data_IF_290695406048
#
_entry.id   IF_290695406048
#
_cell.length_a   1.000
_cell.length_b   1.000
_cell.length_c   1.000
_cell.angle_alpha   90.00
_cell.angle_beta   90.00
_cell.angle_gamma   90.00
#
_symmetry.space_group_name_H-M   'P 1'
#
loop_
_entity.id
_entity.type
_entity.pdbx_description
1 polymer ?
#
# COMPACT_ATOMS: atom_id res chain seq x y z
N UNK A 1 11.95 27.66 -22.35
CA UNK A 1 12.18 27.35 -21.02
C UNK A 1 11.05 27.09 -20.15
N UNK A 2 10.88 26.07 -18.87
CA UNK A 2 10.30 26.15 -18.18
C UNK A 2 8.68 25.57 -18.17
N UNK A 3 8.54 24.52 -18.69
CA UNK A 3 7.08 24.13 -18.16
C UNK A 3 7.52 22.31 -17.06
N UNK A 4 8.49 23.17 -15.79
CA UNK A 4 8.66 22.20 -14.90
C UNK A 4 7.90 23.06 -13.38
N UNK A 5 7.59 22.27 -13.19
CA UNK A 5 6.78 22.36 -11.32
C UNK A 5 5.03 22.55 -11.93
N UNK A 6 4.31 21.24 -11.35
CA UNK A 6 3.12 20.98 -10.51
C UNK A 6 2.69 19.58 -11.02
N UNK A 7 3.32 18.38 -11.23
CA UNK A 7 2.66 17.29 -11.05
C UNK A 7 2.79 17.20 -9.69
N UNK A 8 1.91 17.66 -8.45
CA UNK A 8 2.56 17.60 -7.24
C UNK A 8 2.63 16.29 -7.18
N UNK A 9 3.29 15.61 -6.32
CA UNK A 9 4.05 14.29 -5.67
C UNK A 9 2.93 13.94 -4.66
N UNK A 10 1.83 13.62 -4.63
CA UNK A 10 0.65 12.75 -4.10
C UNK A 10 1.66 11.28 -3.72
N UNK A 11 2.56 11.67 -2.81
CA UNK A 11 2.84 10.53 -2.21
C UNK A 11 1.80 9.97 -1.31
N UNK A 12 1.63 8.66 -1.53
CA UNK A 12 0.56 7.81 -0.91
C UNK A 12 2.01 7.51 0.01
N UNK A 13 1.16 7.77 0.81
CA UNK A 13 1.95 7.48 2.59
C UNK A 13 1.26 5.86 3.00
N UNK A 14 2.36 5.14 3.72
CA UNK A 14 2.15 3.90 4.01
C UNK A 14 0.83 3.65 4.59
N UNK A 15 0.52 4.86 5.59
CA UNK A 15 -0.52 4.21 6.19
C UNK A 15 -1.74 4.23 5.28
N UNK A 16 -2.13 5.04 5.06
CA UNK A 16 -3.17 5.32 3.45
C UNK A 16 -3.20 3.79 2.50
N UNK A 17 -1.74 3.52 2.46
CA UNK A 17 -1.97 2.08 1.55
C UNK A 17 -3.04 0.91 2.48
N UNK A 18 -1.83 0.88 4.20
CA UNK A 18 -2.98 -0.23 4.80
C UNK A 18 -4.37 0.13 4.85
N UNK A 19 -4.89 1.30 4.82
CA UNK A 19 -6.28 1.92 4.98
C UNK A 19 -7.16 1.25 3.84
N UNK A 20 -6.97 1.35 2.65
CA UNK A 20 -7.44 0.98 1.52
C UNK A 20 -7.29 -0.61 1.36
N UNK A 21 -6.09 -0.99 1.44
CA UNK A 21 -6.05 -2.51 1.64
C UNK A 21 -7.29 -3.10 2.26
N UNK A 22 -7.53 -2.44 4.19
CA UNK A 22 -8.18 -3.08 4.87
C UNK A 22 -10.00 -2.58 4.52
N UNK A 23 -9.94 -1.63 3.66
CA UNK A 23 -11.40 -1.29 3.00
C UNK A 23 -11.62 -2.18 2.37
N UNK A 24 -10.26 -2.81 1.07
CA UNK A 24 -10.48 -3.69 -0.21
C UNK A 24 -10.91 -5.15 0.32
N UNK A 25 -10.26 -5.64 2.02
CA UNK A 25 -10.46 -6.42 2.79
C UNK A 25 -11.90 -7.09 2.96
N UNK A 26 -12.45 -5.85 3.50
CA UNK A 26 -13.79 -5.41 4.02
C UNK A 26 -14.98 -5.64 2.62
N UNK A 27 -14.45 -5.16 1.49
CA UNK A 27 -15.57 -5.12 0.33
C UNK A 27 -15.32 -6.55 0.09
N UNK A 28 -14.14 -7.46 -0.03
CA UNK A 28 -14.17 -8.52 -0.77
C UNK A 28 -14.84 -9.90 0.11
N UNK A 29 -14.77 -9.37 1.97
CA UNK A 29 -15.65 -10.43 2.47
C UNK A 29 -17.61 -9.71 2.16
N UNK A 30 -17.75 -8.73 1.72
CA UNK A 30 -18.93 -8.48 1.89
C UNK A 30 -19.52 -8.78 0.31
N UNK A 31 -18.66 -9.05 -0.55
CA UNK A 31 -19.06 -9.90 -1.70
C UNK A 31 -18.96 -10.97 -1.86
N UNK A 32 -18.68 -11.93 -0.40
CA UNK A 32 -18.73 -13.28 -0.24
C UNK A 32 -17.26 -13.75 -1.14
N UNK A 33 -16.00 -12.63 -1.41
CA UNK A 33 -15.18 -13.31 -1.94
C UNK A 33 -13.76 -13.51 -1.41
N UNK A 34 -13.73 -14.03 -0.49
CA UNK A 34 -12.43 -14.61 0.79
C UNK A 34 -11.11 -15.05 -0.27
N UNK A 35 -11.21 -15.52 -1.34
CA UNK A 35 -10.03 -15.36 -1.89
C UNK A 35 -9.58 -14.65 -2.39
N UNK A 36 -9.92 -12.96 -2.56
CA UNK A 36 -9.93 -11.65 -2.84
C UNK A 36 -9.02 -10.97 -1.45
N UNK A 37 -10.32 -11.02 -0.30
CA UNK A 37 -9.39 -10.46 0.89
C UNK A 37 -8.01 -11.23 1.01
N UNK A 38 -7.74 -12.98 1.09
CA UNK A 38 -6.70 -13.14 1.43
C UNK A 38 -5.39 -12.70 0.83
N UNK A 39 -5.88 -12.70 -0.99
CA UNK A 39 -4.75 -12.06 -1.67
C UNK A 39 -3.79 -10.45 -1.29
N UNK A 40 -5.10 -9.40 -1.02
CA UNK A 40 -4.99 -8.23 -0.35
C UNK A 40 -4.22 -8.50 0.83
N UNK A 41 -4.52 -9.19 2.12
CA UNK A 41 -3.70 -9.29 3.00
C UNK A 41 -1.92 -10.10 3.41
N UNK A 42 -1.89 -10.93 2.03
CA UNK A 42 -0.96 -11.47 1.56
C UNK A 42 0.14 -10.11 0.94
N UNK A 43 -0.46 -9.41 -0.05
CA UNK A 43 0.15 -8.18 -0.63
C UNK A 43 0.72 -7.27 0.86
N UNK A 44 -0.36 -7.14 1.51
CA UNK A 44 0.01 -6.14 2.52
C UNK A 44 1.02 -6.49 3.37
N UNK A 45 1.24 -7.82 3.65
CA UNK A 45 2.20 -8.57 4.24
C UNK A 45 3.68 -8.58 3.79
N UNK A 46 3.74 -8.73 2.39
CA UNK A 46 5.01 -8.69 1.65
C UNK A 46 5.43 -7.22 1.75
N UNK A 47 4.40 -5.96 1.38
CA UNK A 47 4.65 -4.33 1.64
C UNK A 47 5.08 -3.90 2.83
N UNK A 48 4.79 -4.79 4.33
CA UNK A 48 5.58 -4.29 5.42
C UNK A 48 6.38 -4.70 5.73
N UNK A 49 7.14 -6.08 4.98
CA UNK A 49 8.59 -6.91 5.10
C UNK A 49 9.07 -5.88 3.82
N UNK A 50 8.69 -5.31 3.10
CA UNK A 50 9.51 -4.11 2.09
C UNK A 50 9.78 -2.79 2.69
N UNK A 51 8.62 -2.79 3.79
CA UNK A 51 9.01 -1.15 3.71
C UNK A 51 9.81 -1.40 4.91
N UNK A 52 9.75 -2.29 5.72
CA UNK A 52 11.42 -2.33 7.16
C UNK A 52 12.18 -3.05 6.63
N UNK A 53 12.39 -3.69 5.43
CA UNK A 53 13.70 -3.53 4.60
C UNK A 53 14.40 -2.52 4.24
N UNK A 54 13.30 -1.16 3.84
CA UNK A 54 13.55 -0.21 3.00
C UNK A 54 14.55 0.74 4.38
N UNK A 55 14.05 0.68 5.05
CA UNK A 55 14.33 1.49 6.44
C UNK A 55 15.48 1.04 7.22
N UNK A 56 15.64 -0.09 6.98
CA UNK A 56 17.00 -1.13 7.41
C UNK A 56 18.22 -0.22 6.32
N UNK A 57 17.81 0.00 5.18
CA UNK A 57 19.32 0.22 4.18
C UNK A 57 19.29 1.17 4.22
N UNK A 58 18.79 2.21 4.57
CA UNK A 58 18.73 3.34 4.66
C UNK A 58 19.64 4.12 6.17
N UNK A 59 19.12 3.08 6.87
CA UNK A 59 20.10 3.68 8.37
C UNK A 59 21.94 2.88 8.03
N UNK A 60 22.42 2.36 6.99
CA UNK A 60 23.72 2.10 6.53
C UNK A 60 24.37 2.70 5.82
#
# INVERSE_FOLDING_TARGET
>A
MEMESKMSEHGVTFEQVIAFAKAAMDGADALNQPLAGNHIAAGLEMLRAAHQQAGAAAAV
#
